data_IF_182471120389
#
_entry.id   IF_182471120389
#
_cell.length_a   1.000
_cell.length_b   1.000
_cell.length_c   1.000
_cell.angle_alpha   90.00
_cell.angle_beta   90.00
_cell.angle_gamma   90.00
#
_symmetry.space_group_name_H-M   'P 1'
#
loop_
_entity.id
_entity.type
_entity.pdbx_description
1 polymer ?
#
# COMPACT_ATOMS: atom_id res chain seq x y z
N UNK A 1 -2.90 -45.02 8.25
CA UNK A 1 -3.35 -44.36 7.48
C UNK A 1 -4.42 -43.22 7.84
N UNK A 2 -5.21 -43.35 8.60
CA UNK A 2 -6.59 -42.51 8.88
C UNK A 2 -6.35 -41.40 9.15
N UNK A 3 -5.04 -40.97 10.48
CA UNK A 3 -4.91 -40.17 11.12
C UNK A 3 -4.19 -38.50 10.11
N UNK A 4 -3.41 -38.97 8.72
CA UNK A 4 -3.37 -37.78 7.89
C UNK A 4 -4.24 -36.65 7.62
N UNK A 5 -5.24 -37.92 6.71
CA UNK A 5 -6.38 -37.62 6.42
C UNK A 5 -7.60 -37.07 6.87
N UNK A 6 -7.56 -37.18 8.25
CA UNK A 6 -8.55 -36.52 9.12
C UNK A 6 -7.96 -35.32 9.49
N UNK A 7 -6.83 -35.26 9.46
CA UNK A 7 -6.17 -33.51 9.88
C UNK A 7 -6.30 -32.79 9.10
N UNK A 8 -6.35 -33.20 7.45
CA UNK A 8 -6.23 -32.21 6.73
C UNK A 8 -7.49 -31.94 6.12
N UNK A 9 -8.84 -32.88 6.09
CA UNK A 9 -9.90 -32.36 5.77
C UNK A 9 -10.14 -31.58 6.93
N UNK A 10 -9.93 -31.80 8.04
CA UNK A 10 -10.62 -30.57 9.60
C UNK A 10 -10.09 -29.34 9.55
N UNK A 11 -8.79 -29.19 8.83
CA UNK A 11 -8.05 -27.74 8.63
C UNK A 11 -8.64 -26.91 7.00
N UNK A 12 -9.70 -27.83 6.05
CA UNK A 12 -9.80 -27.41 4.92
C UNK A 12 -11.38 -26.60 5.46
N UNK A 13 -12.07 -27.71 6.24
CA UNK A 13 -13.46 -27.24 6.50
C UNK A 13 -13.52 -26.14 7.45
N UNK A 14 -12.26 -26.39 8.39
CA UNK A 14 -12.20 -24.86 9.09
C UNK A 14 -11.90 -23.50 8.54
N UNK A 15 -10.97 -23.65 7.50
CA UNK A 15 -10.25 -22.90 6.42
C UNK A 15 -11.55 -22.26 5.43
N UNK A 16 -12.32 -23.01 4.99
CA UNK A 16 -13.60 -22.78 4.34
C UNK A 16 -14.41 -21.99 5.46
N UNK A 17 -14.66 -22.11 6.55
CA UNK A 17 -15.37 -21.35 7.32
C UNK A 17 -14.96 -20.09 8.17
N UNK A 18 -13.87 -20.16 8.09
CA UNK A 18 -12.87 -18.71 8.38
C UNK A 18 -12.73 -17.88 7.33
N UNK A 19 -13.35 -18.15 5.71
CA UNK A 19 -13.52 -17.78 4.52
C UNK A 19 -14.80 -16.99 4.65
N UNK A 20 -16.11 -17.92 4.93
CA UNK A 20 -17.34 -17.44 4.62
C UNK A 20 -17.53 -16.55 5.85
N UNK A 21 -17.37 -16.31 6.63
CA UNK A 21 -16.95 -15.42 7.82
C UNK A 21 -16.96 -13.80 7.10
N UNK A 22 -15.42 -14.14 6.77
CA UNK A 22 -15.16 -12.69 6.36
C UNK A 22 -15.72 -12.26 5.55
N UNK A 23 -16.31 -13.05 4.16
CA UNK A 23 -16.66 -12.92 3.43
C UNK A 23 -18.60 -12.49 3.75
N UNK A 24 -19.08 -12.94 4.59
CA UNK A 24 -20.00 -12.53 5.40
C UNK A 24 -20.32 -10.58 5.88
N UNK A 25 -19.36 -10.46 6.61
CA UNK A 25 -18.72 -9.37 6.85
C UNK A 25 -18.19 -8.05 6.10
N UNK A 26 -17.62 -8.97 4.88
CA UNK A 26 -17.08 -7.83 3.69
C UNK A 26 -18.49 -7.76 3.13
N UNK A 27 -19.66 -8.48 3.21
CA UNK A 27 -21.02 -7.88 2.61
C UNK A 27 -21.58 -7.15 3.27
N UNK A 28 -21.61 -7.03 5.00
CA UNK A 28 -22.36 -5.68 5.56
C UNK A 28 -21.25 -4.39 5.20
N UNK A 29 -20.12 -4.71 5.12
CA UNK A 29 -19.36 -3.65 5.02
C UNK A 29 -20.13 -2.61 3.61
N UNK A 30 -20.28 -3.91 2.31
CA UNK A 30 -20.49 -3.24 1.34
C UNK A 30 -22.06 -2.25 1.46
N UNK A 31 -22.65 -2.89 1.95
CA UNK A 31 -24.55 -2.75 2.13
C UNK A 31 -24.50 -1.08 3.77
N UNK A 32 -23.31 -1.19 4.08
CA UNK A 32 -23.21 0.31 4.83
C UNK A 32 -22.70 1.01 4.16
N UNK A 33 -21.75 0.77 3.04
CA UNK A 33 -21.48 2.10 2.22
C UNK A 33 -22.47 2.37 1.19
N UNK A 34 -23.59 1.47 0.88
CA UNK A 34 -25.15 1.39 0.44
C UNK A 34 -25.13 1.02 -0.80
N UNK A 35 -24.08 0.12 -1.06
CA UNK A 35 -24.14 -0.15 -2.47
C UNK A 35 -24.71 -1.62 -2.48
N UNK A 36 -25.19 -1.84 -3.93
CA UNK A 36 -25.75 -3.44 -4.62
C UNK A 36 -24.66 -4.34 -4.33
N UNK A 37 -25.03 -5.44 -3.72
CA UNK A 37 -24.15 -6.47 -3.12
C UNK A 37 -23.88 -7.58 -4.48
N UNK A 38 -25.21 -7.02 -5.00
CA UNK A 38 -25.16 -7.76 -6.35
C UNK A 38 -24.85 -7.11 -7.94
N UNK A 39 -24.76 -5.95 -8.08
CA UNK A 39 -23.53 -5.85 -9.18
C UNK A 39 -22.61 -6.16 -9.48
N UNK A 40 -22.22 -6.58 -10.81
CA UNK A 40 -20.97 -7.43 -11.43
C UNK A 40 -19.57 -7.36 -11.03
N UNK A 41 -19.33 -5.87 -10.47
CA UNK A 41 -18.06 -5.52 -10.32
C UNK A 41 -17.43 -5.94 -8.37
N UNK A 42 -18.45 -5.24 -7.77
CA UNK A 42 -18.56 -5.94 -6.47
C UNK A 42 -19.03 -7.77 -6.10
N UNK A 43 -19.97 -8.25 -6.72
CA UNK A 43 -20.49 -9.27 -6.83
C UNK A 43 -19.67 -10.45 -5.83
N UNK A 44 -18.10 -10.60 -6.68
CA UNK A 44 -16.96 -11.16 -6.15
C UNK A 44 -15.97 -10.70 -5.59
N UNK A 45 -16.13 -9.77 -4.70
CA UNK A 45 -15.22 -8.40 -3.36
C UNK A 45 -15.30 -9.18 -2.65
N UNK A 46 -16.24 -9.81 -1.65
CA UNK A 46 -16.35 -10.58 -0.57
C UNK A 46 -15.13 -11.70 -0.71
N UNK A 47 -15.63 -12.77 -1.65
CA UNK A 47 -14.41 -14.00 -1.99
C UNK A 47 -12.81 -13.23 -2.28
N UNK A 48 -12.69 -12.65 -2.48
CA UNK A 48 -11.39 -11.78 -3.11
C UNK A 48 -10.88 -10.86 -1.62
N UNK A 49 -11.80 -9.94 -1.08
CA UNK A 49 -11.12 -9.58 0.41
C UNK A 49 -11.08 -10.25 1.56
N UNK A 50 -11.82 -12.29 1.19
CA UNK A 50 -11.86 -12.86 2.27
C UNK A 50 -10.31 -13.71 1.91
N UNK A 51 -9.80 -14.19 0.81
CA UNK A 51 -8.71 -14.37 0.04
C UNK A 51 -7.23 -13.22 0.80
N UNK A 52 -7.57 -12.55 0.94
CA UNK A 52 -6.64 -11.03 0.76
C UNK A 52 -6.33 -11.10 2.05
N UNK A 53 -6.97 -11.36 2.99
CA UNK A 53 -6.64 -11.20 4.41
C UNK A 53 -6.34 -12.11 5.31
N UNK A 54 -6.75 -13.32 4.69
CA UNK A 54 -6.14 -14.90 4.88
C UNK A 54 -4.59 -14.96 4.35
N UNK A 55 -4.27 -14.34 2.87
CA UNK A 55 -2.93 -14.58 2.16
C UNK A 55 -1.53 -13.34 3.28
N UNK A 56 -2.39 -12.06 3.68
CA UNK A 56 -1.64 -11.22 4.14
C UNK A 56 -1.56 -11.78 5.66
N UNK A 57 -1.88 -12.41 6.19
CA UNK A 57 -2.18 -13.11 7.99
C UNK A 57 -1.75 -14.47 7.83
N UNK A 58 -1.10 -15.18 6.64
CA UNK A 58 -0.65 -16.64 7.03
C UNK A 58 0.59 -16.75 7.86
N UNK A 59 1.78 -15.67 7.75
CA UNK A 59 2.39 -15.81 8.30
C UNK A 59 2.32 -16.31 9.83
N UNK A 60 0.76 -16.29 10.69
CA UNK A 60 0.60 -17.00 11.92
C UNK A 60 0.92 -18.29 11.93
N UNK A 61 0.63 -18.85 10.75
CA UNK A 61 0.56 -20.04 10.81
C UNK A 61 2.15 -20.98 10.50
N UNK A 62 2.76 -20.29 10.35
CA UNK A 62 4.11 -20.69 9.77
C UNK A 62 5.37 -20.24 10.85
N UNK A 63 5.87 -21.32 10.89
CA UNK A 63 7.25 -21.53 11.95
C UNK A 63 8.32 -21.21 11.42
N UNK A 64 9.55 -20.17 12.27
CA UNK A 64 10.91 -19.73 11.67
C UNK A 64 11.54 -21.59 11.43
N UNK A 65 11.35 -21.94 12.57
CA UNK A 65 12.44 -23.46 12.33
C UNK A 65 12.47 -24.23 11.61
N UNK A 66 10.70 -24.61 10.79
CA UNK A 66 10.90 -24.76 9.22
C UNK A 66 11.66 -24.41 7.97
N UNK A 67 11.89 -23.29 8.58
CA UNK A 67 12.49 -22.01 7.64
C UNK A 67 13.89 -21.76 7.60
N UNK A 68 14.46 -22.31 8.94
CA UNK A 68 16.32 -22.32 9.40
C UNK A 68 16.99 -23.27 9.06
N UNK A 69 16.52 -24.24 9.80
CA UNK A 69 16.67 -25.51 10.16
C UNK A 69 17.04 -26.66 8.25
N UNK A 70 18.36 -26.59 8.26
CA UNK A 70 19.03 -27.40 6.89
C UNK A 70 19.69 -26.46 6.27
N UNK A 71 19.19 -24.93 6.69
CA UNK A 71 20.31 -24.14 5.28
C UNK A 71 21.16 -22.85 6.15
N UNK A 72 22.15 -23.82 6.84
CA UNK A 72 23.36 -23.41 7.46
C UNK A 72 24.33 -24.44 6.91
N UNK A 73 25.47 -23.44 5.76
CA UNK A 73 26.34 -24.20 5.72
C UNK A 73 27.72 -24.13 6.15
N UNK A 74 28.21 -25.10 6.29
CA UNK A 74 29.74 -24.69 6.87
C UNK A 74 30.54 -23.76 5.61
N UNK A 75 31.21 -22.78 6.57
CA UNK A 75 32.31 -22.08 5.82
C UNK A 75 33.46 -21.87 6.46
N UNK A 76 34.55 -22.49 5.84
CA UNK A 76 35.96 -23.30 6.59
C UNK A 76 36.49 -21.95 6.69
N UNK A 77 37.31 -21.37 7.99
CA UNK A 77 38.08 -20.16 8.07
C UNK A 77 39.45 -20.16 7.41
N UNK A 78 40.39 -18.91 7.26
CA UNK A 78 41.41 -19.04 6.97
C UNK A 78 42.14 -19.40 8.83
N UNK A 79 42.89 -20.47 8.41
CA UNK A 79 43.68 -20.92 9.83
C UNK A 79 44.74 -19.52 9.82
N UNK A 80 44.57 -19.08 10.67
CA UNK A 80 45.79 -17.85 11.40
C UNK A 80 45.79 -16.86 10.95
N UNK A 81 45.09 -15.53 11.32
CA UNK A 81 45.19 -14.82 10.83
C UNK A 81 44.23 -13.60 11.60
N UNK A 82 44.24 -12.49 11.78
CA UNK A 82 43.59 -11.45 12.57
C UNK A 82 43.14 -10.56 11.50
N UNK A 83 41.74 -10.66 11.51
CA UNK A 83 40.52 -10.07 10.16
C UNK A 83 39.16 -10.99 10.65
N UNK A 84 37.94 -10.01 9.77
CA UNK A 84 36.97 -10.54 9.55
C UNK A 84 36.92 -11.22 8.26
N UNK A 85 37.70 -11.40 7.32
CA UNK A 85 37.76 -12.26 6.35
C UNK A 85 37.86 -13.81 5.96
N UNK A 86 37.53 -14.56 6.23
CA UNK A 86 37.23 -15.77 6.20
C UNK A 86 37.04 -16.59 7.40
N UNK A 87 36.16 -17.75 7.33
CA UNK A 87 35.62 -18.46 8.32
C UNK A 87 34.51 -18.47 8.82
N UNK A 88 33.26 -17.64 8.75
CA UNK A 88 32.05 -16.94 9.42
C UNK A 88 32.47 -16.15 10.47
N UNK A 89 33.64 -15.07 10.42
CA UNK A 89 33.64 -13.68 10.91
C UNK A 89 32.71 -13.00 9.92
N UNK A 90 32.78 -11.65 10.16
CA UNK A 90 32.27 -10.14 9.66
C UNK A 90 30.93 -10.19 9.30
N UNK A 91 30.37 -9.11 8.72
CA UNK A 91 28.80 -8.60 8.53
C UNK A 91 28.51 -9.21 7.34
N UNK A 92 27.68 -10.04 7.61
CA UNK A 92 26.63 -10.31 6.33
C UNK A 92 25.62 -9.39 5.93
N UNK A 93 24.81 -8.79 5.31
CA UNK A 93 24.35 -7.99 4.76
C UNK A 93 23.25 -8.43 3.30
N UNK A 94 21.66 -9.04 3.39
CA UNK A 94 20.78 -9.22 2.90
C UNK A 94 19.95 -7.31 3.05
N UNK A 95 19.70 -7.03 1.77
CA UNK A 95 19.50 -5.47 1.65
C UNK A 95 18.08 -5.46 0.54
N UNK A 96 17.39 -4.40 0.68
CA UNK A 96 16.37 -4.20 -0.24
C UNK A 96 15.08 -5.14 -0.32
N UNK A 97 14.64 -6.11 0.64
CA UNK A 97 13.71 -7.04 1.27
C UNK A 97 12.37 -5.70 0.75
N UNK A 98 11.96 -6.05 -0.33
CA UNK A 98 10.58 -5.90 -0.34
C UNK A 98 9.41 -6.65 -0.13
N UNK A 99 8.54 -5.83 1.13
CA UNK A 99 7.82 -7.01 1.40
C UNK A 99 6.39 -5.88 1.62
N UNK A 100 5.65 -6.63 2.20
CA UNK A 100 3.99 -6.03 2.70
C UNK A 100 3.70 -6.41 3.89
N UNK A 101 3.25 -5.59 4.59
CA UNK A 101 2.38 -6.29 6.32
C UNK A 101 1.00 -5.35 6.19
N UNK A 102 0.44 -5.65 7.36
CA UNK A 102 -0.45 -4.90 7.34
C UNK A 102 -0.77 -3.86 8.47
N UNK A 103 -1.47 -2.96 8.61
CA UNK A 103 -1.00 -2.13 9.41
C UNK A 103 -1.85 -2.68 11.17
N UNK A 104 -1.60 -3.10 12.12
CA UNK A 104 -2.47 -3.79 13.11
C UNK A 104 -3.65 -2.78 13.87
N UNK A 105 -3.60 -0.91 13.49
CA UNK A 105 -4.04 -0.39 13.79
C UNK A 105 -5.32 0.49 12.91
N UNK A 106 -5.17 0.10 11.41
CA UNK A 106 -6.04 0.12 10.58
C UNK A 106 -6.55 -0.63 9.37
N UNK A 107 -5.90 -1.46 9.71
CA UNK A 107 -6.72 -3.11 8.75
C UNK A 107 -5.95 -2.44 7.16
N UNK A 108 -5.31 -1.26 7.31
CA UNK A 108 -4.38 -1.13 5.80
C UNK A 108 -2.97 -1.46 5.24
N UNK A 109 -2.94 -1.98 4.39
CA UNK A 109 -1.57 -2.40 4.17
C UNK A 109 -0.49 -1.46 4.25
N UNK A 110 0.81 -1.62 4.77
CA UNK A 110 2.09 -0.96 4.31
C UNK A 110 3.18 -1.67 3.70
N UNK A 111 4.02 -0.78 3.14
CA UNK A 111 5.59 -1.39 2.35
C UNK A 111 5.96 -1.38 3.67
N UNK A 112 6.97 -2.26 3.47
CA UNK A 112 8.12 -2.39 4.24
C UNK A 112 9.59 -2.81 3.38
N UNK A 113 10.48 -2.26 3.01
CA UNK A 113 12.13 -2.10 2.54
C UNK A 113 12.85 -2.39 3.93
N UNK A 114 12.85 -4.21 4.03
CA UNK A 114 14.12 -4.24 5.13
C UNK A 114 15.46 -4.82 4.17
N UNK A 115 15.89 -4.37 5.28
CA UNK A 115 17.64 -5.05 5.65
C UNK A 115 18.26 -5.62 6.55
N UNK A 116 18.47 -6.42 6.51
CA UNK A 116 19.25 -7.23 7.66
C UNK A 116 20.68 -7.68 7.62
N UNK A 117 21.26 -7.60 8.33
CA UNK A 117 22.38 -7.71 8.72
C UNK A 117 22.86 -8.81 9.72
N UNK A 118 23.78 -9.49 9.94
CA UNK A 118 23.87 -10.53 10.58
C UNK A 118 25.61 -11.07 10.79
N UNK A 119 26.42 -10.97 12.16
CA UNK A 119 27.51 -11.36 12.26
C UNK A 119 27.48 -13.45 12.34
N UNK A 120 28.14 -13.99 11.80
CA UNK A 120 27.65 -15.72 11.57
C UNK A 120 28.34 -15.80 12.54
N UNK A 121 28.55 -17.12 13.28
CA UNK A 121 28.99 -17.76 14.53
C UNK A 121 29.24 -19.34 13.97
N UNK A 122 30.65 -19.62 14.73
CA UNK A 122 30.63 -21.29 14.92
C UNK A 122 30.85 -22.00 13.31
N UNK A 123 31.26 -21.21 12.51
CA UNK A 123 31.97 -21.66 11.10
C UNK A 123 30.93 -21.93 10.42
N UNK A 124 29.86 -21.16 10.58
CA UNK A 124 28.38 -21.82 9.66
C UNK A 124 27.74 -20.27 9.14
N UNK A 125 27.28 -19.95 7.87
CA UNK A 125 26.39 -18.90 6.90
C UNK A 125 24.97 -19.44 6.79
N UNK A 126 24.06 -18.77 6.89
CA UNK A 126 22.61 -18.67 6.54
C UNK A 126 22.74 -18.51 5.07
N UNK A 127 21.90 -19.82 4.30
CA UNK A 127 21.32 -19.13 3.12
C UNK A 127 20.82 -17.92 2.67
N UNK A 128 20.94 -17.50 1.97
CA UNK A 128 20.32 -15.88 1.97
C UNK A 128 19.47 -15.59 1.99
N UNK A 129 18.25 -16.37 0.99
CA UNK A 129 17.28 -16.65 0.72
C UNK A 129 16.51 -16.94 2.09
N UNK A 130 16.69 -17.44 3.43
CA UNK A 130 15.79 -17.64 4.40
C UNK A 130 16.25 -16.29 5.33
N UNK A 131 16.57 -15.51 5.02
CA UNK A 131 16.85 -14.22 5.89
C UNK A 131 15.47 -13.43 5.31
N UNK A 132 15.36 -13.67 3.92
CA UNK A 132 14.15 -12.78 3.33
C UNK A 132 12.83 -13.79 3.98
N UNK A 133 13.05 -14.89 4.08
CA UNK A 133 11.75 -15.85 4.36
C UNK A 133 11.17 -15.95 5.57
N UNK A 134 12.16 -15.25 6.62
CA UNK A 134 11.40 -15.20 7.91
C UNK A 134 11.16 -13.71 7.86
N UNK A 135 11.78 -12.83 7.46
CA UNK A 135 10.91 -11.56 7.29
C UNK A 135 9.94 -12.09 6.96
N UNK A 136 9.20 -12.37 5.72
CA UNK A 136 8.07 -12.57 5.25
C UNK A 136 6.98 -13.22 6.35
N UNK A 137 7.43 -13.91 7.01
CA UNK A 137 6.88 -14.60 7.75
C UNK A 137 6.33 -13.93 8.93
N UNK A 138 7.02 -12.85 9.46
CA UNK A 138 6.85 -12.01 10.39
C UNK A 138 5.74 -10.62 9.58
N UNK A 139 5.94 -9.98 8.27
CA UNK A 139 5.75 -9.28 7.67
C UNK A 139 4.11 -9.67 7.26
N UNK A 140 3.97 -10.90 6.71
CA UNK A 140 2.60 -11.45 6.61
C UNK A 140 1.81 -11.50 8.08
N UNK A 141 1.53 -10.63 8.61
CA UNK A 141 0.80 -10.33 9.82
C UNK A 141 0.19 -9.44 10.31
N UNK A 142 -0.73 -8.87 11.47
CA UNK A 142 -0.82 -7.48 11.01
C UNK A 142 0.44 -6.87 12.56
N UNK A 143 0.89 -5.61 11.95
CA UNK A 143 1.94 -5.02 12.44
C UNK A 143 2.03 -3.99 12.82
N UNK A 144 2.85 -3.50 13.50
CA UNK A 144 3.70 -2.30 13.94
C UNK A 144 5.11 -2.21 13.27
N UNK A 145 5.49 -1.01 12.66
CA UNK A 145 7.07 -1.27 12.44
C UNK A 145 7.97 -1.69 13.56
N UNK A 146 8.36 -1.15 14.51
CA UNK A 146 9.33 -1.70 15.71
C UNK A 146 8.95 -2.91 15.87
N UNK A 147 7.98 -3.59 16.14
CA UNK A 147 6.97 -4.60 16.54
C UNK A 147 7.66 -5.63 15.23
N UNK A 148 7.51 -5.50 13.97
CA UNK A 148 8.19 -5.50 12.79
C UNK A 148 9.57 -6.29 13.00
N UNK A 149 9.84 -5.09 13.10
CA UNK A 149 12.00 -5.16 13.57
C UNK A 149 12.32 -6.46 14.02
N UNK A 150 11.68 -5.80 15.66
CA UNK A 150 12.06 -6.75 17.35
C UNK A 150 11.72 -8.24 16.95
N UNK A 151 10.52 -8.65 16.29
CA UNK A 151 9.84 -9.92 15.98
C UNK A 151 10.91 -11.25 14.81
N UNK A 152 11.19 -9.73 13.68
CA UNK A 152 12.31 -10.31 12.89
C UNK A 152 13.83 -10.59 13.31
N UNK A 153 14.17 -9.76 14.77
CA UNK A 153 15.50 -9.49 15.27
C UNK A 153 15.75 -10.86 15.59
N UNK A 154 14.47 -10.96 16.92
CA UNK A 154 14.76 -12.32 17.67
C UNK A 154 14.64 -13.78 16.91
N UNK A 155 13.99 -13.59 16.13
CA UNK A 155 13.59 -14.52 15.33
C UNK A 155 15.38 -15.63 14.81
N UNK A 156 15.61 -14.53 14.01
CA UNK A 156 16.89 -14.60 13.54
C UNK A 156 18.09 -15.01 14.46
N UNK A 157 18.41 -14.33 15.28
CA UNK A 157 19.11 -14.38 16.80
C UNK A 157 18.49 -16.00 17.23
N UNK A 158 17.80 -16.02 17.10
CA UNK A 158 17.23 -17.19 18.26
C UNK A 158 17.35 -18.44 16.92
N UNK A 159 16.70 -18.57 15.67
CA UNK A 159 17.59 -19.29 14.62
C UNK A 159 18.67 -19.81 14.53
N UNK A 160 19.28 -18.67 14.19
CA UNK A 160 20.74 -18.94 12.91
C UNK A 160 21.58 -18.82 14.65
N UNK A 161 21.35 -18.64 15.67
CA UNK A 161 22.25 -18.30 16.79
C UNK A 161 23.60 -17.27 16.51
N UNK A 162 23.83 -16.56 15.50
CA UNK A 162 24.97 -15.90 15.12
C UNK A 162 25.05 -14.43 16.76
N UNK A 163 26.83 -14.64 15.93
CA UNK A 163 27.47 -12.92 17.18
C UNK A 163 26.35 -12.02 17.21
N UNK A 164 25.52 -11.26 16.74
CA UNK A 164 24.71 -10.52 16.62
C UNK A 164 23.57 -11.04 15.29
N UNK A 165 22.87 -9.87 15.65
CA UNK A 165 21.59 -9.39 14.10
C UNK A 165 21.36 -8.40 14.32
N UNK A 166 21.07 -7.56 13.19
CA UNK A 166 20.54 -6.26 12.87
C UNK A 166 19.47 -6.25 12.14
N UNK A 167 18.21 -5.68 11.98
CA UNK A 167 17.04 -5.25 11.43
C UNK A 167 16.86 -3.80 11.41
N UNK A 168 16.98 -3.40 10.11
CA UNK A 168 16.59 -1.96 9.88
C UNK A 168 15.13 -2.00 8.73
N UNK A 169 14.36 -1.72 8.77
CA UNK A 169 12.59 -1.49 7.99
C UNK A 169 12.79 0.23 7.55
N UNK A 170 12.46 0.56 6.23
CA UNK A 170 11.72 1.44 6.25
C UNK A 170 10.63 1.72 5.61
N UNK A 171 9.66 1.60 5.98
CA UNK A 171 7.94 1.55 6.16
C UNK A 171 7.44 2.96 5.92
N UNK A 172 6.36 2.52 4.68
CA UNK A 172 5.50 3.34 4.04
C UNK A 172 4.21 2.92 4.25
N UNK A 173 3.52 3.68 4.97
CA UNK A 173 2.07 3.81 4.94
C UNK A 173 1.66 5.22 4.58
N UNK A 174 0.23 4.34 4.16
CA UNK A 174 -0.63 5.22 2.80
C UNK A 174 -1.20 6.55 3.53
N UNK A 175 -0.88 7.24 3.50
CA UNK A 175 -1.67 8.74 3.77
C UNK A 175 -3.07 8.84 4.19
N UNK A 176 -3.60 9.28 5.09
CA UNK A 176 -5.18 9.16 5.35
C UNK A 176 -5.96 10.72 4.74
N UNK A 177 -5.98 10.55 3.42
CA UNK A 177 -7.17 11.53 3.03
C UNK A 177 -8.20 12.44 3.71
N UNK A 178 -8.19 12.99 4.35
CA UNK A 178 -9.15 13.93 4.69
C UNK A 178 -9.96 14.31 3.97
N UNK A 179 -11.56 14.48 3.74
CA UNK A 179 -11.94 15.19 3.03
C UNK A 179 -11.65 16.72 3.04
N UNK A 180 -12.05 17.50 4.07
CA UNK A 180 -10.82 18.46 4.04
C UNK A 180 -9.76 19.22 3.81
N UNK A 181 -8.96 18.38 3.85
CA UNK A 181 -7.17 18.31 3.57
C UNK A 181 -7.33 18.33 2.21
N UNK A 182 -7.98 17.41 1.76
CA UNK A 182 -7.45 17.16 -0.05
C UNK A 182 -7.47 18.20 -0.74
N UNK A 183 -7.93 19.78 -0.48
CA UNK A 183 -8.27 19.89 -1.17
C UNK A 183 -6.86 21.55 -0.87
N UNK A 184 -5.94 21.12 0.17
CA UNK A 184 -5.40 22.48 0.67
C UNK A 184 -3.83 22.05 1.01
N UNK A 185 -3.30 20.61 0.53
CA UNK A 185 -2.52 20.12 0.91
C UNK A 185 -1.08 20.13 -0.47
N UNK A 186 -0.99 20.86 -0.90
CA UNK A 186 0.31 21.50 -2.30
C UNK A 186 1.43 20.09 -2.18
N UNK A 187 2.02 19.92 -0.59
CA UNK A 187 2.77 19.37 -0.61
C UNK A 187 2.33 17.92 -0.71
N UNK A 188 1.21 16.73 -0.95
CA UNK A 188 0.95 15.71 -1.10
C UNK A 188 1.93 14.77 -0.59
N UNK A 189 2.30 14.86 0.81
CA UNK A 189 3.24 13.44 1.88
C UNK A 189 2.02 12.47 1.39
N UNK A 190 1.58 11.61 0.52
CA UNK A 190 0.96 10.64 -0.39
C UNK A 190 1.14 9.80 1.33
N UNK A 191 2.50 9.32 1.64
CA UNK A 191 3.10 8.51 2.56
C UNK A 191 3.41 9.04 3.77
N UNK A 192 3.28 8.47 5.16
CA UNK A 192 4.31 8.61 6.37
C UNK A 192 5.56 7.09 6.10
N UNK A 193 6.67 8.05 5.72
CA UNK A 193 7.90 6.95 5.85
C UNK A 193 8.47 7.08 7.28
N UNK A 194 8.47 5.93 7.95
CA UNK A 194 9.23 5.51 9.06
C UNK A 194 10.37 4.70 9.05
N UNK A 195 11.64 4.70 9.81
CA UNK A 195 12.71 4.15 9.79
C UNK A 195 12.71 3.64 11.23
N UNK A 196 12.78 2.14 11.18
CA UNK A 196 13.15 1.50 12.75
C UNK A 196 13.79 0.66 12.37
N UNK A 197 14.87 0.41 13.76
CA UNK A 197 15.81 -0.95 13.90
C UNK A 197 15.36 -1.43 14.96
N UNK A 198 15.85 -3.08 14.76
CA UNK A 198 16.51 -3.53 16.11
C UNK A 198 17.77 -4.25 15.83
N UNK A 199 18.51 -4.87 17.13
CA UNK A 199 19.57 -5.37 17.23
C UNK A 199 19.86 -6.18 18.23
N UNK A 200 20.43 -7.34 18.35
CA UNK A 200 21.01 -8.53 18.98
C UNK A 200 21.91 -8.88 19.48
N UNK A 201 23.01 -9.46 20.31
CA UNK A 201 24.17 -9.68 20.25
C UNK A 201 24.98 -8.70 19.77
N UNK A 202 25.92 -8.33 19.18
CA UNK A 202 27.26 -7.42 19.00
C UNK A 202 26.20 -5.85 18.65
N UNK A 203 24.71 -6.06 18.24
CA UNK A 203 24.24 -5.28 17.70
C UNK A 203 23.29 -4.41 18.77
N UNK A 204 23.84 -4.98 19.74
CA UNK A 204 22.84 -4.45 21.36
C UNK A 204 22.73 -2.89 21.50
N UNK A 205 23.77 -2.96 21.38
CA UNK A 205 24.29 -1.14 21.86
C UNK A 205 23.93 -0.53 20.56
N UNK A 206 23.58 0.61 20.07
CA UNK A 206 23.03 0.96 19.17
C UNK A 206 24.98 1.89 18.54
N UNK A 207 25.78 2.25 19.56
CA UNK A 207 26.53 3.27 19.58
C UNK A 207 28.12 2.24 19.10
N UNK A 208 27.88 0.53 19.09
CA UNK A 208 28.95 0.01 18.49
C UNK A 208 29.02 0.24 17.17
N UNK A 209 30.56 -0.14 17.19
CA UNK A 209 31.61 0.25 15.77
C UNK A 209 30.56 -0.35 14.50
N UNK A 210 30.09 -1.67 14.17
CA UNK A 210 29.94 -2.73 14.00
C UNK A 210 28.44 -2.12 13.49
N UNK A 211 27.65 -1.06 13.93
CA UNK A 211 26.69 -0.22 13.05
C UNK A 211 26.80 0.32 12.37
N UNK A 212 28.25 1.39 12.25
CA UNK A 212 28.67 2.33 11.34
C UNK A 212 29.49 1.45 10.19
N UNK A 213 29.48 0.75 10.32
CA UNK A 213 29.53 -0.86 9.41
C UNK A 213 28.41 -0.65 8.40
N UNK A 214 27.15 -1.21 8.94
CA UNK A 214 26.08 -1.69 8.68
C UNK A 214 25.31 -1.00 7.98
N UNK A 215 25.68 0.49 8.74
CA UNK A 215 24.74 2.10 8.04
C UNK A 215 25.79 2.67 7.16
N UNK A 216 27.26 2.52 7.09
CA UNK A 216 28.09 3.19 5.85
C UNK A 216 27.47 2.24 4.49
N UNK A 217 27.48 1.17 4.74
CA UNK A 217 26.60 -0.59 3.54
C UNK A 217 25.57 -0.32 2.85
N UNK A 218 24.55 0.17 4.10
CA UNK A 218 23.00 1.02 3.47
C UNK A 218 23.63 2.18 3.13
N UNK A 219 24.05 3.10 3.39
CA UNK A 219 24.40 4.44 2.37
C UNK A 219 24.77 4.09 1.67
N UNK A 220 25.98 4.01 0.92
CA UNK A 220 26.66 3.61 -0.22
C UNK A 220 25.52 3.43 -1.76
N UNK A 221 23.86 2.82 -1.01
CA UNK A 221 22.90 2.81 -1.81
C UNK A 221 21.76 3.69 -1.52
N UNK A 222 22.18 5.13 -1.10
CA UNK A 222 21.24 6.29 -0.82
C UNK A 222 20.17 6.12 0.23
N UNK A 223 20.51 4.82 1.24
CA UNK A 223 19.05 4.97 2.08
C UNK A 223 20.38 5.59 3.28
N UNK A 224 19.82 6.77 3.69
CA UNK A 224 20.46 7.62 4.38
C UNK A 224 19.38 7.96 5.66
N UNK A 225 19.99 7.33 7.15
CA UNK A 225 19.35 7.82 8.10
C UNK A 225 19.00 9.24 8.14
N UNK A 226 19.36 10.10 7.58
CA UNK A 226 19.16 11.88 7.23
C UNK A 226 18.40 12.57 6.65
N UNK A 227 17.96 11.31 5.67
CA UNK A 227 16.08 11.63 5.22
C UNK A 227 14.94 11.47 5.91
N UNK A 228 14.93 11.15 7.38
CA UNK A 228 14.36 10.78 8.31
C UNK A 228 14.00 11.98 8.64
N UNK A 229 13.04 13.26 8.53
CA UNK A 229 12.38 14.38 9.52
C UNK A 229 12.60 13.95 11.02
N UNK A 230 13.76 14.40 11.93
CA UNK A 230 14.12 14.12 13.17
C UNK A 230 12.65 14.85 14.13
N UNK A 231 12.04 15.98 13.30
CA UNK A 231 10.57 16.19 13.60
C UNK A 231 9.15 15.24 13.69
N UNK A 232 8.96 14.50 14.96
CA UNK A 232 8.15 14.46 15.51
C UNK A 232 7.89 13.42 16.10
N UNK A 233 8.31 13.08 17.27
CA UNK A 233 8.34 12.06 18.40
C UNK A 233 6.90 11.61 18.97
N UNK A 234 6.64 12.71 18.45
CA UNK A 234 4.73 12.44 19.29
C UNK A 234 3.53 12.45 18.20
N UNK A 235 3.87 11.74 17.09
CA UNK A 235 2.74 11.64 16.33
C UNK A 235 2.63 9.90 15.49
N UNK A 236 1.61 9.51 16.28
CA UNK A 236 0.88 7.75 16.11
C UNK A 236 1.30 7.46 14.54
N UNK A 237 2.61 6.32 14.20
CA UNK A 237 2.95 5.87 12.52
C UNK A 237 1.70 6.07 12.06
N UNK A 238 0.86 5.64 12.52
CA UNK A 238 -0.64 5.18 11.54
C UNK A 238 -1.52 6.71 11.70
N UNK A 239 -1.02 6.86 10.38
CA UNK A 239 -1.89 8.04 10.44
C UNK A 239 -3.67 8.27 10.48
N UNK A 240 -4.21 7.31 10.70
CA UNK A 240 -5.78 7.12 11.55
C UNK A 240 -6.29 7.65 13.02
N UNK A 241 -4.94 7.24 13.47
CA UNK A 241 -4.93 7.28 15.15
C UNK A 241 -4.71 8.65 15.37
N UNK A 242 -4.58 10.00 14.64
CA UNK A 242 -4.70 11.27 14.54
C UNK A 242 -6.12 12.02 14.82
N UNK A 243 -6.95 10.92 14.19
CA UNK A 243 -8.30 11.80 13.52
C UNK A 243 -9.39 10.81 14.70
N UNK A 244 -9.67 11.73 15.61
CA UNK A 244 -10.45 11.72 17.11
C UNK A 244 -11.57 11.93 16.98
N UNK A 245 -12.82 12.29 16.08
CA UNK A 245 -13.62 12.76 15.56
C UNK A 245 -14.68 11.11 15.81
N UNK A 246 -15.35 11.13 17.01
CA UNK A 246 -16.17 10.17 16.80
C UNK A 246 -17.62 10.47 16.21
N UNK A 247 -17.62 10.20 14.76
CA UNK A 247 -18.72 9.60 14.15
C UNK A 247 -20.02 8.90 14.52
N UNK A 248 -21.03 9.13 14.61
CA UNK A 248 -22.20 7.79 14.95
C UNK A 248 -21.35 6.86 13.92
N UNK A 249 -20.90 5.64 14.54
CA UNK A 249 -20.34 4.16 14.43
C UNK A 249 -21.92 3.74 14.39
N UNK A 250 -21.58 2.86 13.00
CA UNK A 250 -22.59 2.08 12.09
C UNK A 250 -22.34 0.60 12.92
N UNK A 251 -23.35 0.07 14.18
CA UNK A 251 -22.39 -0.90 15.12
C UNK A 251 -22.28 -2.37 14.33
N UNK A 252 -23.65 -2.31 13.14
CA UNK A 252 -23.23 -3.61 12.22
C UNK A 252 -21.99 -3.48 11.77
N UNK A 253 -21.12 -2.29 10.47
CA UNK A 253 -20.45 -2.69 10.75
C UNK A 253 -19.32 -2.82 11.36
N UNK A 254 -19.38 -2.39 12.74
CA UNK A 254 -17.78 -2.37 13.28
C UNK A 254 -17.96 -4.07 14.12
N UNK A 255 -19.39 -4.52 14.51
CA UNK A 255 -19.10 -5.88 14.35
C UNK A 255 -18.42 -6.93 13.53
N UNK A 256 -18.73 -6.46 12.15
CA UNK A 256 -18.23 -6.88 10.74
C UNK A 256 -17.24 -6.97 10.92
N UNK A 257 -16.03 -5.45 11.06
CA UNK A 257 -14.86 -5.54 11.15
C UNK A 257 -14.55 -6.09 12.27
N UNK A 258 -14.89 -6.39 13.66
CA UNK A 258 -14.28 -7.30 15.03
C UNK A 258 -14.62 -8.77 14.13
N UNK A 259 -15.39 -9.22 13.44
CA UNK A 259 -15.90 -10.62 12.90
C UNK A 259 -14.28 -10.77 12.22
N UNK A 260 -14.33 -9.82 11.62
CA UNK A 260 -12.82 -10.24 10.14
C UNK A 260 -11.33 -10.47 11.42
N UNK A 261 -11.48 -9.78 12.51
CA UNK A 261 -10.34 -9.68 13.26
C UNK A 261 -10.52 -11.14 13.91
N UNK A 262 -11.58 -11.47 14.41
CA UNK A 262 -11.33 -12.90 15.53
C UNK A 262 -11.20 -13.95 14.05
N UNK A 263 -11.79 -13.60 12.84
CA UNK A 263 -11.54 -15.45 11.67
C UNK A 263 -10.11 -15.24 11.43
N UNK A 264 -9.12 -14.22 11.39
CA UNK A 264 -7.73 -13.98 11.27
C UNK A 264 -7.55 -14.65 12.24
N UNK A 265 -7.72 -14.81 13.57
CA UNK A 265 -7.19 -15.52 14.46
C UNK A 265 -6.73 -14.30 15.69
N UNK A 266 -7.11 -13.24 15.68
CA UNK A 266 -6.94 -11.78 16.51
C UNK A 266 -7.88 -11.83 17.43
N UNK A 267 -7.34 -11.24 18.11
CA UNK A 267 -8.00 -11.07 19.63
C UNK A 267 -8.83 -9.14 19.79
N UNK A 268 -9.72 -9.14 19.06
CA UNK A 268 -9.97 -7.39 19.38
C UNK A 268 -9.48 -6.80 20.34
N UNK A 269 -9.34 -7.69 21.81
CA UNK A 269 -9.43 -6.81 23.08
C UNK A 269 -7.75 -6.45 23.16
N UNK A 270 -6.87 -6.87 22.46
CA UNK A 270 -5.66 -6.78 22.12
C UNK A 270 -5.41 -5.29 22.15
N UNK A 271 -4.44 -4.97 23.26
CA UNK A 271 -4.19 -3.63 23.19
C UNK A 271 -3.88 -2.54 21.71
N UNK A 272 -3.21 -3.05 20.68
CA UNK A 272 -3.16 -2.82 19.82
C UNK A 272 -4.27 -2.59 18.55
N UNK A 273 -5.03 -3.56 18.80
CA UNK A 273 -5.97 -3.93 18.21
C UNK A 273 -7.34 -3.19 18.54
N UNK A 274 -7.26 -2.35 19.47
CA UNK A 274 -8.46 -1.67 20.47
C UNK A 274 -8.48 -0.33 18.97
N UNK A 275 -9.98 -0.05 19.08
CA UNK A 275 -10.07 1.11 17.77
C UNK A 275 -10.27 0.72 16.87
N UNK A 276 -9.15 -0.40 16.04
CA UNK A 276 -8.75 -0.69 14.75
C UNK A 276 -10.31 -0.69 13.94
N UNK A 277 -11.28 -1.70 14.54
CA UNK A 277 -12.30 -1.48 13.89
C UNK A 277 -12.93 0.01 13.45
N UNK A 278 -12.99 0.74 14.37
CA UNK A 278 -13.22 2.20 14.46
C UNK A 278 -12.35 2.92 13.09
N UNK A 279 -11.03 2.93 13.31
CA UNK A 279 -10.43 3.41 12.45
C UNK A 279 -11.00 2.99 11.26
N UNK A 280 -10.67 1.73 10.46
CA UNK A 280 -10.91 1.23 9.08
C UNK A 280 -12.15 1.75 8.65
N UNK A 281 -13.33 1.33 9.54
CA UNK A 281 -14.47 2.48 8.93
C UNK A 281 -14.93 3.52 8.99
N UNK A 282 -13.86 4.44 9.63
CA UNK A 282 -13.89 5.39 9.30
C UNK A 282 -13.53 6.14 7.60
N UNK A 283 -12.15 5.13 7.17
CA UNK A 283 -11.33 5.53 5.82
C UNK A 283 -12.49 5.00 5.63
N UNK A 284 -13.07 3.68 5.42
CA UNK A 284 -13.93 2.94 4.35
C UNK A 284 -15.32 4.19 4.41
N UNK A 285 -15.79 4.97 5.12
CA UNK A 285 -16.52 5.48 4.88
C UNK A 285 -16.31 7.12 4.25
N UNK A 286 -14.68 7.80 4.01
CA UNK A 286 -14.88 8.46 3.43
C UNK A 286 -14.60 8.78 1.86
N UNK A 287 -15.23 7.73 1.35
CA UNK A 287 -15.47 7.54 0.31
C UNK A 287 -16.97 6.70 -0.22
N UNK A 288 -17.74 7.16 1.11
CA UNK A 288 -19.65 7.07 0.81
C UNK A 288 -20.47 7.98 0.07
N UNK A 289 -19.67 9.20 0.46
CA UNK A 289 -20.68 10.33 -0.21
C UNK A 289 -19.42 11.71 -0.22
N UNK A 290 -19.17 11.86 -2.14
CA UNK A 290 -19.14 13.01 -2.39
C UNK A 290 -20.67 13.36 -3.54
N UNK A 291 -21.28 14.26 -2.41
CA UNK A 291 -22.08 14.73 -3.28
C UNK A 291 -21.30 15.73 -4.12
N UNK A 292 -21.90 15.92 -5.46
CA UNK A 292 -21.75 16.87 -6.48
C UNK A 292 -23.03 17.52 -6.25
N UNK A 293 -23.24 18.75 -5.45
CA UNK A 293 -24.27 19.72 -5.67
C UNK A 293 -24.31 20.60 -7.06
N UNK A 294 -25.40 20.54 -7.41
CA UNK A 294 -25.55 20.94 -8.82
C UNK A 294 -25.11 22.09 -9.16
N UNK A 295 -24.27 22.30 -9.38
CA UNK A 295 -23.50 23.57 -9.98
C UNK A 295 -22.37 23.56 -10.95
N UNK A 296 -23.11 22.94 -12.02
CA UNK A 296 -22.36 23.25 -13.64
C UNK A 296 -23.52 23.32 -14.47
N UNK A 297 -23.83 25.18 -14.26
CA UNK A 297 -24.54 25.89 -15.32
C UNK A 297 -24.10 25.87 -16.50
N UNK A 298 -24.40 25.07 -17.23
CA UNK A 298 -24.28 24.79 -19.07
C UNK A 298 -24.30 26.26 -19.57
N UNK A 299 -23.13 26.55 -19.66
CA UNK A 299 -22.86 27.36 -21.03
C UNK A 299 -22.56 26.53 -22.29
N UNK A 300 -23.71 26.84 -23.22
CA UNK A 300 -23.23 26.00 -24.49
C UNK A 300 -22.59 27.13 -25.33
N UNK A 301 -21.44 27.07 -26.34
CA UNK A 301 -21.24 27.78 -27.20
C UNK A 301 -20.87 26.98 -28.54
N UNK A 302 -21.38 26.77 -29.52
CA UNK A 302 -20.98 26.40 -31.12
C UNK A 302 -20.46 27.56 -31.68
N UNK A 303 -19.04 27.38 -32.48
CA UNK A 303 -18.83 27.49 -33.70
C UNK A 303 -17.59 26.92 -34.00
N UNK A 304 -17.07 26.65 -34.86
CA UNK A 304 -15.61 26.10 -35.09
C UNK A 304 -15.02 27.12 -35.71
N UNK A 305 -14.00 27.67 -34.97
CA UNK A 305 -13.23 28.99 -35.71
C UNK A 305 -11.73 28.14 -36.05
N UNK A 306 -11.19 28.58 -37.09
CA UNK A 306 -9.84 27.91 -37.82
C UNK A 306 -8.63 27.76 -37.52
N UNK A 307 -8.20 28.04 -35.69
CA UNK A 307 -7.11 27.50 -35.48
C UNK A 307 -7.23 27.29 -33.79
N UNK A 308 -8.08 26.49 -33.32
CA UNK A 308 -8.05 25.16 -32.08
C UNK A 308 -7.03 25.19 -31.81
N UNK A 309 -5.84 25.59 -30.67
CA UNK A 309 -5.00 24.46 -29.90
C UNK A 309 -5.59 23.32 -28.85
N UNK A 310 -4.39 22.34 -28.41
CA UNK A 310 -4.88 21.48 -27.44
C UNK A 310 -4.52 22.20 -26.14
N UNK A 311 -5.31 22.67 -25.28
CA UNK A 311 -5.35 23.01 -23.64
C UNK A 311 -5.01 21.81 -22.89
N UNK A 312 -3.88 21.65 -21.81
CA UNK A 312 -3.83 20.63 -21.38
C UNK A 312 -4.34 21.14 -19.43
N UNK A 313 -4.45 20.34 -18.85
CA UNK A 313 -4.39 20.01 -17.68
C UNK A 313 -3.67 19.25 -17.09
N UNK A 314 -2.68 19.46 -16.34
CA UNK A 314 -1.55 17.87 -16.15
C UNK A 314 -1.72 17.71 -14.51
N UNK A 315 -1.12 16.57 -13.87
CA UNK A 315 -0.61 16.49 -12.62
C UNK A 315 -2.32 16.82 -11.38
N UNK A 316 -3.30 16.00 -11.82
CA UNK A 316 -4.75 16.53 -11.05
C UNK A 316 -4.50 14.89 -9.97
N UNK A 317 -4.42 15.30 -9.11
CA UNK A 317 -4.11 14.28 -7.71
C UNK A 317 -5.41 13.63 -7.86
N UNK A 318 -5.76 12.31 -7.25
CA UNK A 318 -6.95 11.98 -7.05
C UNK A 318 -6.80 10.34 -5.82
N UNK A 319 -7.51 10.28 -5.21
CA UNK A 319 -7.73 9.17 -4.27
C UNK A 319 -8.69 8.44 -4.26
N UNK A 320 -8.92 7.04 -4.90
CA UNK A 320 -9.92 6.58 -4.98
C UNK A 320 -10.07 4.95 -3.78
N UNK A 321 -10.72 4.02 -4.45
CA UNK A 321 -11.26 2.54 -3.17
C UNK A 321 -11.31 2.09 -4.47
N UNK A 322 -10.62 0.70 -4.43
CA UNK A 322 -10.68 -0.36 -5.91
C UNK A 322 -11.69 -0.90 -5.12
N UNK A 323 -12.69 -1.18 -5.89
CA UNK A 323 -13.78 -1.86 -5.49
C UNK A 323 -13.74 -3.28 -5.20
N UNK A 324 -12.71 -3.74 -6.01
CA UNK A 324 -12.76 -5.34 -6.14
C UNK A 324 -12.06 -6.02 -4.81
N UNK A 325 -11.08 -4.90 -4.31
CA UNK A 325 -10.77 -5.02 -2.84
C UNK A 325 -10.85 -4.46 -1.88
N UNK A 326 -11.41 -3.19 -1.95
CA UNK A 326 -11.58 -2.36 -0.69
C UNK A 326 -10.41 -1.35 -0.13
N UNK A 327 -9.28 -1.66 -0.99
CA UNK A 327 -8.19 -1.08 -0.79
C UNK A 327 -8.13 0.08 -1.79
N UNK A 328 -7.21 1.13 -1.40
CA UNK A 328 -7.01 2.52 -1.76
C UNK A 328 -5.90 2.35 -2.96
N UNK A 329 -6.46 3.11 -3.80
CA UNK A 329 -5.51 3.43 -5.53
C UNK A 329 -5.59 5.10 -5.10
N UNK A 330 -4.48 5.65 -6.00
CA UNK A 330 -4.17 6.64 -6.00
C UNK A 330 -3.35 7.03 -7.26
N UNK A 331 -3.06 8.44 -7.86
CA UNK A 331 -2.78 8.54 -8.95
C UNK A 331 -2.78 10.00 -9.19
N UNK A 332 -2.80 10.20 -10.28
CA UNK A 332 -3.08 11.46 -11.30
C UNK A 332 -3.48 11.40 -12.83
N UNK A 333 -4.74 12.42 -12.61
CA UNK A 333 -5.35 12.67 -13.89
C UNK A 333 -4.42 13.77 -14.91
N UNK A 334 -4.90 13.49 -16.04
CA UNK A 334 -4.01 14.68 -17.28
C UNK A 334 -5.63 14.40 -18.24
N UNK A 335 -5.84 15.76 -18.37
CA UNK A 335 -6.90 16.43 -19.32
C UNK A 335 -6.29 17.13 -20.15
N UNK A 336 -6.61 16.66 -21.50
CA UNK A 336 -6.74 17.76 -22.94
C UNK A 336 -7.98 17.90 -24.00
N UNK A 337 -8.12 18.95 -23.84
CA UNK A 337 -9.20 19.30 -24.75
C UNK A 337 -8.89 20.85 -25.78
N UNK A 338 -9.81 20.85 -26.54
CA UNK A 338 -9.76 22.09 -27.38
C UNK A 338 -10.20 22.87 -27.09
N UNK A 339 -9.96 24.74 -27.48
CA UNK A 339 -10.47 25.94 -27.13
C UNK A 339 -10.52 26.64 -27.90
N UNK A 340 -11.53 27.51 -28.69
CA UNK A 340 -11.24 28.19 -29.24
C UNK A 340 -11.51 29.81 -29.03
N UNK A 341 -10.48 30.46 -29.22
CA UNK A 341 -10.27 31.88 -28.85
C UNK A 341 -9.95 32.36 -27.52
N UNK A 342 -9.34 31.24 -26.91
CA UNK A 342 -8.92 31.79 -25.49
C UNK A 342 -9.64 32.18 -24.19
N UNK A 343 -10.73 32.23 -24.73
CA UNK A 343 -11.77 33.18 -23.37
C UNK A 343 -12.56 32.32 -22.57
N UNK A 344 -12.49 30.72 -22.96
CA UNK A 344 -12.98 29.98 -21.79
C UNK A 344 -12.36 28.87 -21.28
N UNK A 345 -11.11 28.97 -20.64
CA UNK A 345 -10.45 28.03 -20.06
C UNK A 345 -11.26 27.93 -18.62
N UNK A 346 -11.85 26.43 -18.53
CA UNK A 346 -12.36 26.10 -17.17
C UNK A 346 -11.26 25.80 -16.05
N UNK A 347 -11.20 26.44 -15.69
CA UNK A 347 -10.09 26.77 -14.01
C UNK A 347 -9.66 25.25 -13.89
N UNK A 348 -8.71 25.30 -13.37
CA UNK A 348 -7.97 23.65 -13.03
C UNK A 348 -8.79 23.14 -11.81
N UNK A 349 -9.48 24.23 -11.12
CA UNK A 349 -10.15 24.11 -10.17
C UNK A 349 -11.48 23.34 -9.82
N UNK A 350 -11.49 23.61 -11.14
CA UNK A 350 -13.18 22.77 -11.73
C UNK A 350 -13.04 21.25 -12.31
N UNK A 351 -11.86 21.22 -12.79
CA UNK A 351 -11.36 20.18 -13.34
C UNK A 351 -10.91 19.31 -12.07
N UNK A 352 -10.31 19.68 -11.32
CA UNK A 352 -9.66 18.97 -10.13
C UNK A 352 -10.94 18.61 -8.79
N UNK A 353 -12.41 19.26 -8.68
CA UNK A 353 -13.75 19.11 -8.50
C UNK A 353 -14.33 17.56 -8.89
N UNK A 354 -14.24 17.59 -10.73
CA UNK A 354 -14.63 16.50 -10.98
C UNK A 354 -13.55 15.26 -10.71
N UNK A 355 -12.81 15.53 -11.29
CA UNK A 355 -11.19 14.23 -10.52
C UNK A 355 -11.85 13.95 -9.22
N UNK A 356 -11.97 14.93 -8.42
CA UNK A 356 -12.21 14.47 -6.89
C UNK A 356 -13.12 13.37 -6.89
N UNK A 357 -14.41 13.95 -7.41
CA UNK A 357 -15.49 13.58 -6.89
C UNK A 357 -15.78 12.04 -7.57
N UNK A 358 -14.90 11.85 -8.89
CA UNK A 358 -15.18 10.54 -9.36
C UNK A 358 -14.07 9.46 -8.58
N UNK A 359 -12.96 9.98 -8.43
CA UNK A 359 -11.95 9.39 -6.98
C UNK A 359 -12.61 9.30 -5.84
N UNK A 360 -13.29 9.97 -4.60
CA UNK A 360 -13.68 9.64 -3.75
C UNK A 360 -15.30 8.84 -3.55
N UNK A 361 -14.87 7.13 -4.25
CA UNK A 361 -15.88 6.03 -4.31
C UNK A 361 -15.01 4.88 -4.91
N UNK A 362 -16.04 3.84 -4.56
CA UNK A 362 -15.77 2.65 -4.94
C UNK A 362 -15.55 2.91 -6.12
N UNK A 363 -14.10 2.28 -7.03
CA UNK A 363 -14.17 2.54 -8.42
C UNK A 363 -13.47 1.66 -9.27
N UNK A 364 -13.55 1.63 -10.36
CA UNK A 364 -12.33 0.96 -10.96
C UNK A 364 -11.77 1.58 -12.20
N UNK A 365 -10.29 1.41 -12.66
CA UNK A 365 -10.24 2.90 -12.73
C UNK A 365 -9.96 3.51 -13.98
N UNK A 366 -10.50 2.32 -15.10
CA UNK A 366 -11.23 2.09 -16.46
C UNK A 366 -12.51 2.99 -16.46
N UNK A 367 -13.34 2.73 -15.12
CA UNK A 367 -14.89 3.62 -15.78
C UNK A 367 -14.38 5.19 -14.86
N UNK A 368 -13.56 5.41 -13.90
CA UNK A 368 -13.36 6.13 -13.36
C UNK A 368 -12.78 7.57 -14.68
N UNK A 369 -11.49 7.00 -15.43
CA UNK A 369 -11.59 7.35 -16.30
C UNK A 369 -12.49 7.95 -17.61
N UNK A 370 -13.07 6.80 -18.08
CA UNK A 370 -14.12 7.18 -19.28
C UNK A 370 -15.09 8.40 -18.29
N UNK A 371 -15.67 8.34 -17.08
CA UNK A 371 -16.36 9.00 -16.16
C UNK A 371 -15.86 11.02 -16.47
N UNK A 372 -14.60 10.77 -16.13
CA UNK A 372 -14.44 12.03 -15.79
C UNK A 372 -14.25 12.48 -17.25
N UNK A 373 -13.96 12.09 -18.72
CA UNK A 373 -13.87 12.59 -19.97
C UNK A 373 -15.57 12.69 -19.90
N UNK A 374 -16.61 12.03 -20.36
CA UNK A 374 -17.73 12.16 -20.44
C UNK A 374 -18.29 13.74 -19.64
N UNK A 375 -18.26 13.83 -18.49
CA UNK A 375 -18.43 15.16 -17.71
C UNK A 375 -17.54 15.95 -18.06
N UNK A 376 -16.34 15.25 -18.40
CA UNK A 376 -15.64 16.93 -18.77
C UNK A 376 -16.15 17.13 -20.06
N UNK A 377 -16.37 16.38 -21.22
CA UNK A 377 -17.14 16.61 -22.22
C UNK A 377 -18.61 17.40 -22.23
N UNK A 378 -18.97 17.44 -21.48
CA UNK A 378 -20.04 18.31 -21.29
C UNK A 378 -19.65 19.54 -21.15
N UNK A 379 -18.58 20.26 -20.55
CA UNK A 379 -18.06 21.07 -20.22
C UNK A 379 -17.27 22.24 -20.69
N UNK A 380 -16.55 21.18 -22.02
CA UNK A 380 -15.49 21.90 -22.65
C UNK A 380 -15.46 21.58 -24.30
N UNK A 381 -16.68 20.91 -24.56
CA UNK A 381 -17.00 20.56 -25.90
C UNK A 381 -16.62 18.82 -26.07
N UNK A 382 -16.85 18.12 -27.27
CA UNK A 382 -16.98 17.16 -27.64
C UNK A 382 -15.45 16.38 -27.81
N UNK A 383 -14.30 17.42 -28.06
CA UNK A 383 -12.91 17.15 -27.92
C UNK A 383 -12.32 16.87 -27.06
N UNK A 384 -12.38 15.46 -26.18
CA UNK A 384 -11.61 15.37 -24.79
C UNK A 384 -10.79 14.46 -24.65
N UNK A 385 -9.66 14.27 -24.11
CA UNK A 385 -8.59 13.22 -23.80
C UNK A 385 -8.52 13.42 -22.29
N UNK A 386 -8.32 11.81 -21.47
CA UNK A 386 -8.23 12.01 -20.76
C UNK A 386 -7.16 10.76 -20.53
N UNK A 387 -6.08 11.00 -19.40
CA UNK A 387 -5.13 9.73 -18.88
C UNK A 387 -4.97 9.48 -17.11
N UNK A 388 -5.09 8.51 -16.81
CA UNK A 388 -5.32 8.74 -15.45
C UNK A 388 -4.12 7.13 -15.39
N UNK A 389 -3.11 7.90 -14.55
CA UNK A 389 -1.82 6.45 -13.61
C UNK A 389 -2.33 6.61 -12.82
N UNK A 390 -2.18 5.53 -11.66
CA UNK A 390 -2.65 5.14 -10.58
C UNK A 390 -1.76 4.41 -10.50
N UNK A 391 -1.43 3.75 -8.89
CA UNK A 391 -0.88 2.67 -7.97
C UNK A 391 -1.90 2.41 -7.48
N UNK A 392 -2.02 0.78 -7.54
CA UNK A 392 -3.03 0.27 -6.63
C UNK A 392 -2.70 -0.89 -5.79
N UNK A 393 -2.94 -0.16 -4.41
CA UNK A 393 -2.42 -0.90 -3.08
C UNK A 393 -2.69 -2.60 -3.23
N UNK A 394 -3.98 -2.88 -3.85
CA UNK A 394 -4.33 -4.46 -4.05
C UNK A 394 -3.26 -4.86 -4.51
N UNK A 395 -3.00 -3.98 -6.16
CA UNK A 395 -1.72 -4.77 -6.85
C UNK A 395 -0.26 -5.46 -6.61
N UNK A 396 -0.14 -4.14 -5.72
CA UNK A 396 1.25 -3.91 -4.87
C UNK A 396 1.83 -4.80 -3.58
N UNK A 397 0.33 -5.41 -2.92
CA UNK A 397 -0.16 -5.65 -1.44
C UNK A 397 -0.04 -7.67 -1.90
N UNK A 398 -0.30 -7.61 -3.00
CA UNK A 398 -0.70 -8.81 -2.85
C UNK A 398 -0.79 -9.72 -4.55
N UNK A 399 -0.58 -9.06 -5.10
CA UNK A 399 -0.64 -9.29 -6.76
C UNK A 399 0.50 -9.51 -7.53
N UNK A 400 1.71 -8.51 -7.98
CA UNK A 400 2.60 -7.99 -8.55
C UNK A 400 3.57 -7.89 -7.33
N UNK A 401 3.48 -7.75 -6.30
CA UNK A 401 4.36 -7.75 -5.24
C UNK A 401 5.32 -6.84 -5.77
N UNK A 402 5.38 -5.59 -6.50
CA UNK A 402 6.58 -5.10 -6.92
C UNK A 402 6.18 -3.35 -6.46
N UNK A 403 7.01 -2.98 -5.50
CA UNK A 403 7.02 -1.77 -5.52
C UNK A 403 7.21 -0.57 -6.77
N UNK A 404 6.58 0.59 -6.82
CA UNK A 404 6.24 1.49 -7.95
C UNK A 404 5.92 0.59 -9.04
N UNK A 405 5.15 -0.24 -9.13
CA UNK A 405 3.97 -1.05 -10.42
C UNK A 405 2.81 0.29 -10.45
N UNK A 406 2.16 0.84 -11.31
CA UNK A 406 1.47 1.50 -11.55
C UNK A 406 0.86 1.33 -13.32
N UNK A 407 -0.50 1.36 -12.73
CA UNK A 407 -1.41 1.14 -14.59
C UNK A 407 -1.35 2.60 -14.95
N UNK A 408 -1.96 2.83 -16.39
CA UNK A 408 -2.80 3.61 -17.23
C UNK A 408 -3.51 3.67 -17.89
N UNK A 409 -4.45 3.89 -17.75
CA UNK A 409 -5.69 4.16 -18.87
C UNK A 409 -6.16 5.04 -19.41
N UNK A 410 -6.94 5.30 -20.49
CA UNK A 410 -6.79 6.25 -21.67
C UNK A 410 -8.46 6.47 -21.99
N UNK A 411 -9.42 7.44 -21.71
CA UNK A 411 -10.55 7.51 -22.65
C UNK A 411 -10.25 8.81 -23.71
N UNK A 412 -11.21 8.96 -25.06
CA UNK A 412 -11.04 9.83 -25.93
C UNK A 412 -11.79 9.85 -26.41
N UNK A 413 -12.22 11.21 -26.41
CA UNK A 413 -13.33 11.70 -26.96
C UNK A 413 -13.14 12.97 -28.48
N UNK A 414 -14.65 13.38 -29.40
CA UNK A 414 -14.18 13.97 -30.47
C UNK A 414 -13.31 13.54 -31.26
N UNK A 415 -12.43 14.59 -31.53
CA UNK A 415 -11.02 14.62 -32.37
C UNK A 415 -9.56 13.79 -32.12
N UNK A 416 -9.22 13.39 -30.64
CA UNK A 416 -8.45 12.70 -29.89
C UNK A 416 -8.95 10.98 -30.34
N UNK A 417 -10.14 10.77 -30.69
CA UNK A 417 -10.78 9.57 -30.40
C UNK A 417 -10.20 9.24 -32.24
N UNK A 418 -10.58 10.05 -33.43
CA UNK A 418 -10.42 9.76 -34.68
C UNK A 418 -8.80 10.49 -35.05
N UNK A 419 -8.34 11.25 -34.54
CA UNK A 419 -6.99 11.76 -35.15
C UNK A 419 -5.74 11.30 -34.34
N UNK A 420 -5.23 10.26 -34.73
CA UNK A 420 -3.57 9.69 -33.52
C UNK A 420 -2.82 10.38 -33.05
N UNK A 421 -2.79 11.46 -34.85
CA UNK A 421 -1.41 12.47 -34.42
C UNK A 421 -1.75 13.57 -33.55
N UNK A 422 -2.56 13.49 -33.43
CA UNK A 422 -3.63 14.76 -32.27
C UNK A 422 -3.21 14.20 -30.87
N UNK A 423 -3.60 12.67 -30.60
CA UNK A 423 -3.23 12.20 -29.43
C UNK A 423 -2.38 11.67 -29.05
N UNK A 424 -0.98 11.51 -30.08
CA UNK A 424 0.20 11.27 -30.16
C UNK A 424 0.61 12.80 -29.14
N UNK A 425 0.51 13.76 -29.73
CA UNK A 425 1.03 15.01 -29.50
C UNK A 425 1.13 15.73 -28.13
N UNK A 426 -0.91 15.02 -27.92
CA UNK A 426 -0.70 15.03 -26.38
C UNK A 426 0.08 14.34 -25.13
N UNK A 427 -0.22 12.82 -25.61
CA UNK A 427 0.57 12.02 -24.73
C UNK A 427 2.48 11.76 -24.79
N UNK A 428 2.89 13.38 -25.57
CA UNK A 428 4.15 13.28 -25.65
C UNK A 428 4.73 14.23 -24.97
N UNK A 429 3.53 15.00 -24.48
CA UNK A 429 3.43 16.57 -23.48
C UNK A 429 3.50 15.82 -22.52
N UNK A 430 3.02 14.95 -21.67
CA UNK A 430 2.81 14.24 -20.05
C UNK A 430 3.98 14.34 -19.87
N UNK A 431 4.02 14.87 -18.25
CA UNK A 431 5.36 14.70 -17.60
C UNK A 431 5.94 13.22 -17.18
N UNK A 432 7.40 13.17 -17.50
CA UNK A 432 7.91 11.78 -16.64
C UNK A 432 7.47 11.44 -15.40
N UNK A 433 6.40 10.61 -15.16
CA UNK A 433 5.93 10.52 -13.95
C UNK A 433 7.50 9.46 -12.85
N UNK A 434 7.98 10.24 -12.21
CA UNK A 434 8.68 10.41 -10.85
C UNK A 434 8.11 9.58 -10.05
N UNK A 435 8.04 8.27 -10.05
CA UNK A 435 7.84 7.85 -8.36
C UNK A 435 8.41 8.27 -7.24
N UNK A 436 7.69 8.97 -6.56
CA UNK A 436 8.51 9.67 -4.90
C UNK A 436 8.55 8.32 -4.02
#
# INVERSE_FOLDING_TARGET
MNALESGHFNEEVEENRVKLAIEDAVKVLLQGLGEDINREGIRKTPSRVAKALREATKGYKQHVNDVVHGALFPEAGLGGGCGQAGGAGGLVIVRDLDLFSYCESCLLPFQVRCQVGYVPSGQRVVGLSKLSRVADIFAKRLQAPQRLADEICTALQHGIKPTGVAVVLQCLHIHFPNSESAFLDTSHQSWVKMLVSSGSGVFKDEKADIWTDLLSLLNFRGISKENTNPGVFDQSWCPSQCCNKLEQSNSAMTNAVVSILKSLGEDPSRKELVGTPYRFLKWLMNFRNSNMENGFLQSRINSPSPKDFICSELNLPFWSQCEHHLLPFQGVVHIGYFSSNGLNSVGRSKLQSIVHFYGFKLQVQERLTRQIAETTSSLLGEDIIVVVEASHTCMISRGIEKFGSSTATIAVLGRFSTDPATRAKFLKSLPSFSSA
#
